data_IF_197697028083
#
_entry.id   IF_197697028083
#
_cell.length_a   1.000
_cell.length_b   1.000
_cell.length_c   1.000
_cell.angle_alpha   90.00
_cell.angle_beta   90.00
_cell.angle_gamma   90.00
#
_symmetry.space_group_name_H-M   'P 1'
#
loop_
_entity.id
_entity.type
_entity.pdbx_description
1 polymer ?
#
# COMPACT_ATOMS: atom_id res chain seq x y z
N UNK A 1 -8.34 41.22 -37.76
CA UNK A 1 -8.58 39.41 -37.50
C UNK A 1 -6.87 39.11 -37.10
N UNK A 2 -6.59 38.72 -35.72
CA UNK A 2 -7.65 38.30 -34.72
C UNK A 2 -6.36 37.48 -33.95
N UNK A 3 -6.00 37.71 -32.42
CA UNK A 3 -5.75 36.55 -31.38
C UNK A 3 -4.52 35.85 -31.76
N UNK A 4 -3.65 36.11 -31.09
CA UNK A 4 -3.17 35.77 -29.40
C UNK A 4 -2.23 34.17 -29.17
N UNK A 5 -1.15 35.40 -29.32
CA UNK A 5 -0.34 33.78 -28.97
C UNK A 5 0.11 33.58 -27.46
N UNK A 6 -0.85 34.06 -26.90
CA UNK A 6 -1.30 33.07 -25.41
C UNK A 6 -1.74 32.28 -25.05
N UNK A 7 -2.17 31.66 -26.14
CA UNK A 7 -2.88 30.06 -26.34
C UNK A 7 -2.15 28.53 -26.29
N UNK A 8 -0.47 28.98 -25.99
CA UNK A 8 0.57 28.47 -26.10
C UNK A 8 0.85 27.67 -24.57
N UNK A 9 0.34 28.38 -23.35
CA UNK A 9 0.90 27.96 -22.11
C UNK A 9 -0.36 27.52 -21.69
N UNK A 10 -1.69 27.40 -22.35
CA UNK A 10 -2.94 26.82 -21.39
C UNK A 10 -2.82 25.39 -22.01
N UNK A 11 -2.19 24.34 -22.61
CA UNK A 11 -2.21 22.93 -22.53
C UNK A 11 -1.21 22.90 -21.66
N UNK A 12 -0.93 22.90 -20.63
CA UNK A 12 -0.18 22.08 -19.26
C UNK A 12 -1.11 22.07 -17.91
N UNK A 13 -2.34 21.96 -18.33
CA UNK A 13 -2.99 22.20 -16.97
C UNK A 13 -4.31 21.16 -17.01
N UNK A 14 -3.39 20.00 -16.88
CA UNK A 14 -4.50 18.68 -17.14
C UNK A 14 -3.17 17.94 -16.21
N UNK A 15 -2.12 17.99 -15.46
CA UNK A 15 -1.61 16.89 -14.41
C UNK A 15 -2.49 16.76 -13.59
N UNK A 16 -3.33 15.53 -13.67
CA UNK A 16 -4.68 14.50 -12.79
C UNK A 16 -4.30 14.75 -11.71
N UNK A 17 -4.96 15.42 -10.57
CA UNK A 17 -5.08 15.05 -9.36
C UNK A 17 -5.66 13.63 -8.84
N UNK A 18 -4.39 12.77 -9.13
CA UNK A 18 -4.91 11.46 -8.68
C UNK A 18 -5.77 11.55 -7.05
N UNK A 19 -6.52 11.14 -7.68
CA UNK A 19 -7.85 10.55 -6.15
C UNK A 19 -7.16 9.75 -5.54
N UNK A 20 -6.72 10.49 -3.99
CA UNK A 20 -6.23 9.59 -3.18
C UNK A 20 -7.29 8.34 -2.81
N UNK A 21 -7.67 7.46 -3.77
CA UNK A 21 -8.47 6.28 -3.01
C UNK A 21 -7.48 5.40 -2.60
N UNK A 22 -7.29 5.47 -1.14
CA UNK A 22 -7.17 4.40 -0.29
C UNK A 22 -8.26 3.52 0.00
N UNK A 23 -8.06 2.30 -0.55
CA UNK A 23 -7.19 1.36 0.30
C UNK A 23 -6.73 0.48 -0.55
N UNK A 24 -6.17 0.18 -2.08
CA UNK A 24 -5.64 -0.91 -2.87
C UNK A 24 -3.74 -1.05 -2.74
N UNK A 25 -3.62 -2.63 -2.29
CA UNK A 25 -2.42 -2.63 -2.56
C UNK A 25 -1.51 -2.85 -4.23
N UNK A 26 -0.72 -2.02 -4.14
CA UNK A 26 -0.14 -1.91 -4.86
C UNK A 26 0.50 -3.45 -5.54
N UNK A 27 0.77 -3.65 -7.33
CA UNK A 27 1.15 -4.91 -7.74
C UNK A 27 2.69 -5.15 -6.75
N UNK A 28 3.23 -3.86 -6.15
CA UNK A 28 5.00 -4.31 -5.70
C UNK A 28 4.60 -4.97 -4.21
N UNK A 29 3.42 -4.09 -3.13
CA UNK A 29 3.31 -4.58 -2.09
C UNK A 29 2.58 -6.14 -2.26
N UNK A 30 1.63 -6.69 -3.43
CA UNK A 30 1.54 -7.35 -3.34
C UNK A 30 2.51 -8.55 -3.33
N UNK A 31 3.82 -8.55 -3.94
CA UNK A 31 4.83 -9.43 -3.86
C UNK A 31 5.91 -9.37 -2.97
N UNK A 32 5.32 -8.36 -1.82
CA UNK A 32 6.22 -8.15 -0.62
C UNK A 32 6.03 -9.70 0.77
N UNK A 33 7.22 -9.20 1.18
CA UNK A 33 7.29 -9.52 2.64
C UNK A 33 6.16 -9.04 3.42
N UNK A 34 5.13 -9.85 4.59
CA UNK A 34 5.68 -11.15 4.50
C UNK A 34 4.60 -12.50 3.94
N UNK A 35 3.89 -11.89 3.07
CA UNK A 35 3.15 -12.95 1.87
C UNK A 35 3.52 -13.45 0.99
N UNK A 36 4.66 -13.20 0.50
CA UNK A 36 5.72 -13.44 -0.08
C UNK A 36 7.03 -14.13 0.32
N UNK A 37 7.19 -15.68 0.31
CA UNK A 37 8.50 -15.71 0.64
C UNK A 37 9.90 -14.95 0.46
N UNK A 38 10.71 -14.24 0.72
CA UNK A 38 11.80 -13.52 0.90
C UNK A 38 12.62 -14.67 -0.09
N UNK A 39 13.75 -14.46 -0.98
CA UNK A 39 14.69 -15.68 -1.59
C UNK A 39 15.85 -14.80 -0.88
N UNK A 40 15.89 -14.15 0.13
CA UNK A 40 16.63 -13.47 0.87
C UNK A 40 16.39 -13.18 2.13
N UNK A 41 17.00 -13.00 3.10
CA UNK A 41 16.94 -12.52 4.82
C UNK A 41 16.05 -11.23 4.44
N UNK A 42 14.95 -11.08 5.68
CA UNK A 42 14.15 -10.11 5.84
C UNK A 42 15.30 -9.01 6.02
N UNK A 43 14.82 -7.90 5.70
CA UNK A 43 15.53 -6.32 5.39
C UNK A 43 14.37 -5.20 6.29
N UNK A 44 15.12 -4.73 7.09
CA UNK A 44 14.65 -3.25 7.67
C UNK A 44 13.19 -2.81 6.49
N UNK A 45 14.16 -2.81 5.49
CA UNK A 45 13.14 -2.20 4.50
C UNK A 45 11.67 -2.67 4.05
N UNK A 46 11.72 -3.78 4.46
CA UNK A 46 10.26 -5.20 4.24
C UNK A 46 9.80 -4.68 5.66
N UNK A 47 10.76 -4.61 6.77
CA UNK A 47 9.42 -4.58 8.18
C UNK A 47 9.06 -2.91 7.86
N UNK A 48 9.57 -2.31 7.44
CA UNK A 48 8.81 -0.95 7.18
C UNK A 48 7.96 -0.78 6.66
N UNK A 49 7.97 -1.36 5.33
CA UNK A 49 6.91 -1.27 4.46
C UNK A 49 5.50 -1.87 5.58
N UNK A 50 6.04 -3.03 6.21
CA UNK A 50 4.91 -4.02 6.36
C UNK A 50 4.23 -3.13 7.64
N UNK A 51 5.29 -2.34 8.85
CA UNK A 51 4.32 -1.29 9.10
C UNK A 51 3.72 -0.30 8.79
N UNK A 52 4.25 0.39 7.60
CA UNK A 52 3.25 1.18 6.87
C UNK A 52 2.33 0.83 6.06
N UNK A 53 1.56 -0.38 5.84
CA UNK A 53 0.82 -0.72 5.74
C UNK A 53 -0.33 -1.50 6.68
N UNK A 54 0.13 -1.67 7.54
CA UNK A 54 -0.45 -1.78 9.38
C UNK A 54 -0.98 -0.34 9.26
N UNK A 55 -0.30 0.78 9.60
CA UNK A 55 -0.68 2.13 10.28
C UNK A 55 -1.77 2.52 8.77
N UNK A 56 -1.47 2.40 7.68
CA UNK A 56 -2.99 2.38 6.74
C UNK A 56 -4.09 1.56 6.89
N UNK A 57 -4.05 0.40 7.51
CA UNK A 57 -4.77 -0.63 7.82
C UNK A 57 -5.20 -0.06 9.02
N UNK A 58 -5.16 1.43 9.76
CA UNK A 58 -5.50 1.54 11.06
C UNK A 58 -4.90 1.15 12.38
N UNK A 59 -3.37 1.09 12.44
CA UNK A 59 -2.51 0.69 13.78
C UNK A 59 -2.33 2.26 14.32
N UNK A 60 -2.19 2.45 15.36
CA UNK A 60 -1.06 3.58 15.60
C UNK A 60 0.09 3.15 16.54
N UNK A 61 1.21 2.65 15.94
CA UNK A 61 2.44 2.28 16.86
C UNK A 61 2.86 3.27 18.05
N UNK A 62 2.24 5.00 18.03
CA UNK A 62 3.07 5.75 18.53
C UNK A 62 1.39 5.79 20.23
N UNK A 63 1.01 5.49 19.67
CA UNK A 63 -0.35 4.92 21.04
C UNK A 63 0.33 4.39 22.26
N UNK A 64 0.48 5.20 23.72
CA UNK A 64 1.08 5.28 24.49
C UNK A 64 0.20 4.94 25.79
N UNK A 65 0.26 3.51 25.11
CA UNK A 65 0.04 2.45 26.45
C UNK A 65 0.81 1.73 27.19
N UNK A 66 0.59 0.94 28.34
CA UNK A 66 1.34 0.11 28.90
C UNK A 66 0.99 -1.20 28.81
N UNK A 67 0.10 -1.33 27.67
CA UNK A 67 -0.81 -2.88 27.56
C UNK A 67 -0.50 -2.69 25.66
N UNK A 68 -0.42 -3.87 25.81
CA UNK A 68 -0.01 -4.55 24.14
C UNK A 68 -1.35 -3.67 23.15
N UNK A 69 -0.86 -3.30 22.09
CA UNK A 69 -2.03 -2.29 21.39
C UNK A 69 -3.11 -3.28 20.66
N UNK A 70 -4.26 -2.67 21.38
CA UNK A 70 -5.90 -2.87 20.87
C UNK A 70 -5.83 -3.15 19.56
N UNK A 71 -5.20 -2.12 18.87
CA UNK A 71 -5.86 -2.29 17.39
C UNK A 71 -4.90 -2.91 16.21
N UNK A 72 -3.96 -3.56 16.59
CA UNK A 72 -3.15 -4.29 15.91
C UNK A 72 -3.88 -5.24 15.39
N UNK A 73 -4.60 -6.08 15.84
CA UNK A 73 -5.12 -7.18 15.61
C UNK A 73 -5.81 -6.99 14.82
N UNK A 74 -7.43 -5.60 15.02
CA UNK A 74 -8.10 -5.31 13.82
C UNK A 74 -7.32 -4.69 12.86
N UNK A 75 -6.49 -4.21 12.45
CA UNK A 75 -5.37 -3.51 11.62
C UNK A 75 -5.06 -4.65 10.45
N UNK A 76 -4.50 -5.79 11.47
CA UNK A 76 -4.01 -7.46 10.76
C UNK A 76 -5.23 -7.22 9.68
N UNK A 77 -6.56 -7.77 10.68
CA UNK A 77 -8.01 -8.53 9.85
C UNK A 77 -8.09 -7.55 8.44
N UNK A 78 -8.11 -6.08 8.97
CA UNK A 78 -8.60 -5.12 7.61
C UNK A 78 -7.35 -5.40 6.31
N UNK A 79 -6.12 -5.20 6.79
CA UNK A 79 -4.97 -5.24 5.84
C UNK A 79 -5.10 -7.07 5.37
N UNK A 80 -5.21 -8.19 6.21
CA UNK A 80 -5.37 -9.09 5.48
C UNK A 80 -6.84 -9.57 4.33
N UNK A 81 -7.48 -8.78 4.78
CA UNK A 81 -8.83 -8.82 4.04
C UNK A 81 -8.78 -7.83 2.71
N UNK A 82 -7.91 -6.53 2.75
CA UNK A 82 -7.10 -5.90 1.41
C UNK A 82 -6.02 -7.07 0.38
N UNK A 83 -5.41 -8.09 0.88
CA UNK A 83 -4.53 -8.60 0.52
C UNK A 83 -5.57 -9.75 -0.31
N UNK A 84 -6.36 -10.56 0.29
CA UNK A 84 -7.47 -11.07 -0.48
C UNK A 84 -8.02 -10.36 -2.17
N UNK A 85 -8.28 -9.33 -1.25
CA UNK A 85 -9.10 -8.32 -2.57
C UNK A 85 -8.33 -8.40 -3.82
N UNK A 86 -6.81 -7.64 -3.55
CA UNK A 86 -6.35 -7.12 -4.87
C UNK A 86 -4.82 -8.11 -4.95
N UNK A 87 -4.74 -8.63 -3.95
CA UNK A 87 -3.59 -9.68 -4.11
C UNK A 87 -3.50 -11.17 -4.59
N UNK A 88 -4.94 -11.68 -5.24
CA UNK A 88 -5.25 -12.89 -5.69
C UNK A 88 -4.66 -13.47 -6.78
N UNK A 89 -3.54 -13.13 -7.09
CA UNK A 89 -2.81 -13.55 -8.41
C UNK A 89 -1.29 -14.40 -7.13
N UNK A 90 -1.02 -13.28 -6.48
CA UNK A 90 0.21 -13.60 -5.53
C UNK A 90 -0.05 -14.56 -4.51
N UNK A 91 -0.89 -15.05 -3.39
CA UNK A 91 -1.54 -15.51 -2.97
C UNK A 91 -1.57 -17.06 -3.69
N UNK A 92 -1.91 -17.04 -4.80
CA UNK A 92 -2.46 -18.55 -5.63
C UNK A 92 -0.39 -18.95 -6.17
N UNK A 93 0.18 -17.64 -6.45
CA UNK A 93 1.41 -18.06 -6.78
C UNK A 93 2.50 -18.55 -5.29
N UNK A 94 2.36 -17.52 -4.38
CA UNK A 94 3.15 -18.61 -3.09
C UNK A 94 2.62 -20.03 -2.77
N UNK A 95 1.39 -20.51 -2.89
CA UNK A 95 0.95 -21.60 -2.24
C UNK A 95 1.25 -22.42 -3.20
N UNK A 96 1.68 -22.77 -4.16
CA UNK A 96 2.25 -23.08 -5.40
C UNK A 96 3.92 -23.87 -5.66
N UNK A 97 4.45 -22.84 -4.76
CA UNK A 97 6.17 -22.92 -4.51
C UNK A 97 6.53 -24.31 -3.60
N UNK A 98 5.23 -24.98 -2.55
CA UNK A 98 5.41 -26.20 -1.70
C UNK A 98 5.92 -26.92 -2.41
#
# INVERSE_FOLDING_TARGET
MKLSTTVACMLFACASTAAFAAPHLTPQECNAYPFVHTGHEVTHADLVRELTELEQAGYDPAHASPYYPDDLDAAKHRLAAEYRTDCTHALTADAGKH
#
